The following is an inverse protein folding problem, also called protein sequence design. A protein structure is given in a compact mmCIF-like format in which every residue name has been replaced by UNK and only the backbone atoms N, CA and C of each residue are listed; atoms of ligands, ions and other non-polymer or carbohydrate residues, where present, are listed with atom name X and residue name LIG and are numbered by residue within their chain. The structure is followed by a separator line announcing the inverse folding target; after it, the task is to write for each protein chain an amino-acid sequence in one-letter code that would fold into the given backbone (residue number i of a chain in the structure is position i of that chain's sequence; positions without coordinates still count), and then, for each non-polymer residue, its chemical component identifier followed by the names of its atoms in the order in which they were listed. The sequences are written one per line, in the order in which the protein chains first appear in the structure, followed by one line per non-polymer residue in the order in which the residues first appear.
data_IF_756214791721
#
_entry.id   IF_756214791721
#
_cell.length_a   1.000
_cell.length_b   1.000
_cell.length_c   1.000
_cell.angle_alpha   90.00
_cell.angle_beta   90.00
_cell.angle_gamma   90.00
#
_symmetry.space_group_name_H-M   'P 1'
#
loop_
_entity.id
_entity.type
_entity.pdbx_description
1 polymer ?
#
# COMPACT_ATOMS: atom_id res chain seq x y z
N UNK A 1 8.82 15.82 1.72
CA UNK A 1 7.11 16.28 1.83
C UNK A 1 6.50 15.31 0.81
N UNK A 2 7.19 16.38 -0.37
CA UNK A 2 6.42 16.47 -1.66
C UNK A 2 6.33 15.00 -2.67
N UNK A 3 7.35 14.72 -2.18
CA UNK A 3 7.83 12.99 -2.73
C UNK A 3 6.60 11.94 -2.58
N UNK A 4 6.45 12.25 -0.98
CA UNK A 4 4.96 10.95 0.00
C UNK A 4 3.45 11.31 -1.09
N UNK A 5 3.45 12.58 -1.99
CA UNK A 5 1.93 12.31 -2.40
C UNK A 5 2.00 12.12 -3.77
N UNK A 6 3.98 12.32 -4.39
CA UNK A 6 3.61 12.28 -5.86
C UNK A 6 3.68 10.80 -6.15
N UNK A 7 4.49 9.98 -5.36
CA UNK A 7 4.56 8.12 -5.35
C UNK A 7 2.74 8.11 -5.66
N UNK A 8 2.01 8.35 -5.28
CA UNK A 8 0.52 7.91 -5.08
C UNK A 8 0.24 7.71 -6.95
N UNK A 9 0.91 8.87 -7.82
CA UNK A 9 0.45 8.74 -8.77
C UNK A 9 1.15 7.78 -10.13
N UNK A 10 2.13 7.40 -9.50
CA UNK A 10 2.85 6.17 -10.05
C UNK A 10 2.14 4.69 -9.21
N UNK A 11 0.76 4.90 -9.07
CA UNK A 11 0.04 3.65 -8.85
C UNK A 11 -0.43 2.70 -9.53
N UNK A 12 -0.75 3.07 -10.86
CA UNK A 12 -0.79 2.45 -12.39
C UNK A 12 0.60 1.73 -12.51
N UNK A 13 1.84 1.97 -12.31
CA UNK A 13 3.00 1.06 -12.32
C UNK A 13 3.42 0.47 -11.36
N UNK A 14 2.95 1.00 -10.12
CA UNK A 14 3.34 0.27 -8.93
C UNK A 14 2.64 -0.99 -8.67
N UNK A 15 1.56 -1.06 -8.51
CA UNK A 15 0.55 -2.34 -8.21
C UNK A 15 0.68 -3.11 -9.74
N UNK A 16 1.44 -3.74 -9.49
CA UNK A 16 0.93 -4.87 -10.69
C UNK A 16 0.45 -6.30 -10.93
N UNK A 17 -0.23 -6.28 -10.01
CA UNK A 17 -1.07 -7.45 -9.25
C UNK A 17 -2.11 -7.47 -10.60
N UNK A 18 -2.24 -9.10 -10.86
CA UNK A 18 -3.39 -9.84 -11.88
C UNK A 18 -4.65 -9.56 -11.54
N UNK A 19 -4.71 -8.96 -10.31
CA UNK A 19 -6.59 -8.92 -9.82
C UNK A 19 -6.65 -7.81 -9.29
N UNK A 20 -7.83 -6.26 -9.99
CA UNK A 20 -7.88 -5.39 -9.82
C UNK A 20 -8.62 -5.20 -8.12
N UNK A 21 -9.62 -5.90 -7.76
CA UNK A 21 -10.09 -5.61 -6.67
C UNK A 21 -9.82 -6.41 -5.43
N UNK A 22 -9.65 -5.85 -4.80
CA UNK A 22 -9.16 -6.38 -3.14
C UNK A 22 -9.39 -7.59 -2.48
N UNK A 23 -10.66 -7.42 -3.15
CA UNK A 23 -12.07 -8.70 -2.67
C UNK A 23 -11.16 -10.22 -2.78
N UNK A 24 -10.70 -10.31 -4.55
CA UNK A 24 -10.23 -11.08 -4.94
C UNK A 24 -8.52 -11.26 -4.90
N UNK A 25 -7.98 -10.64 -3.84
CA UNK A 25 -6.76 -10.68 -3.42
C UNK A 25 -6.26 -11.76 -2.12
N UNK A 26 -5.01 -12.14 -2.35
CA UNK A 26 -4.84 -12.76 -0.83
C UNK A 26 -5.18 -12.17 0.32
N UNK A 27 -5.39 -12.87 1.36
CA UNK A 27 -5.99 -12.28 2.61
C UNK A 27 -5.18 -11.71 3.34
N UNK A 28 -4.11 -11.84 3.48
CA UNK A 28 -2.50 -11.18 3.68
C UNK A 28 -2.16 -9.72 3.14
N UNK A 29 -2.67 -9.44 1.81
CA UNK A 29 -2.75 -8.10 1.10
C UNK A 29 -3.50 -7.26 2.32
N UNK A 30 -4.84 -7.49 2.36
CA UNK A 30 -6.01 -6.45 3.89
C UNK A 30 -4.80 -6.55 5.20
N UNK A 31 -4.54 -7.64 5.68
CA UNK A 31 -3.57 -6.89 6.58
C UNK A 31 -2.51 -6.40 6.16
N UNK A 32 -1.70 -6.50 5.65
CA UNK A 32 -0.66 -5.35 4.84
C UNK A 32 -1.15 -3.71 4.86
N UNK A 33 -2.25 -3.72 4.17
CA UNK A 33 -2.79 -2.54 3.85
C UNK A 33 -3.38 -1.86 5.18
N UNK A 34 -4.24 -2.63 5.91
CA UNK A 34 -4.27 -2.55 7.54
C UNK A 34 -2.79 -2.07 8.52
N UNK A 35 -2.08 -2.24 8.22
CA UNK A 35 -0.47 -1.91 9.06
C UNK A 35 -0.27 -0.87 8.25
N UNK A 36 -0.06 -0.82 6.70
CA UNK A 36 -0.06 0.88 6.18
C UNK A 36 -1.31 2.07 6.70
N UNK A 37 -2.23 1.84 6.94
CA UNK A 37 -2.98 2.44 7.32
C UNK A 37 -2.90 3.29 8.93
N UNK A 38 -2.24 1.65 9.78
CA UNK A 38 -2.19 2.75 11.17
C UNK A 38 -0.70 3.43 10.80
N UNK A 39 0.35 2.96 10.04
CA UNK A 39 1.94 3.56 10.02
C UNK A 39 1.28 5.38 9.83
N UNK A 40 0.43 5.47 8.46
CA UNK A 40 -0.24 6.76 8.20
C UNK A 40 -0.35 7.58 9.24
N UNK A 41 -1.65 7.03 9.80
CA UNK A 41 -2.27 7.68 10.69
C UNK A 41 -0.95 8.18 12.00
N UNK A 42 -0.45 6.70 12.43
CA UNK A 42 0.94 7.21 13.65
C UNK A 42 1.98 8.40 12.75
N UNK A 43 2.24 8.57 11.51
CA UNK A 43 3.25 9.75 11.12
C UNK A 43 2.16 11.04 10.99
N UNK A 44 0.69 10.56 10.46
CA UNK A 44 0.39 12.05 10.82
C UNK A 44 0.12 12.67 11.94
N UNK A 45 -0.40 11.60 13.06
CA UNK A 45 -0.25 12.20 14.21
C UNK A 45 1.54 12.59 14.74
N UNK A 46 2.62 11.91 14.59
CA UNK A 46 3.86 12.66 14.95
C UNK A 46 4.30 13.85 14.25
N UNK A 47 3.41 14.20 13.04
CA UNK A 47 3.79 15.08 12.33
C UNK A 47 2.82 16.88 13.16
N UNK A 48 2.30 16.33 13.77
CA UNK A 48 1.75 17.55 14.47
C UNK A 48 2.23 17.93 16.69
N UNK A 49 3.12 16.66 16.76
CA UNK A 49 3.60 16.40 17.90
C UNK A 49 5.41 17.17 17.86
N UNK A 50 5.97 17.82 18.97
CA UNK A 50 6.74 18.26 19.18
C UNK A 50 7.98 17.24 18.92
N UNK A 51 9.20 17.64 18.51
CA UNK A 51 10.14 16.84 18.04
C UNK A 51 10.97 16.31 19.51
N UNK A 52 10.52 14.58 19.59
CA UNK A 52 10.94 13.88 20.95
C UNK A 52 12.09 12.70 19.95
N UNK A 53 13.14 12.39 20.76
CA UNK A 53 13.98 11.25 20.35
C UNK A 53 13.59 10.11 19.68
N UNK A 54 12.52 9.77 20.67
CA UNK A 54 11.41 8.80 20.19
C UNK A 54 10.62 8.27 19.28
N UNK A 55 10.14 10.01 19.28
CA UNK A 55 9.17 10.19 18.16
C UNK A 55 10.25 10.10 17.15
N UNK A 56 10.84 10.84 17.06
CA UNK A 56 11.46 11.01 15.52
C UNK A 56 12.37 9.50 15.39
N UNK A 57 12.42 8.54 15.81
CA UNK A 57 13.18 7.31 15.48
C UNK A 57 11.69 6.50 14.89
N UNK A 58 10.08 6.14 15.36
CA UNK A 58 9.36 6.09 15.06
C UNK A 58 9.04 6.31 13.56
N UNK A 59 8.66 8.19 13.38
CA UNK A 59 8.60 8.45 12.65
C UNK A 59 9.49 8.14 11.27
N UNK A 60 11.35 7.77 11.27
CA UNK A 60 11.84 7.78 10.13
C UNK A 60 11.56 5.87 9.98
N UNK A 61 11.15 5.58 10.58
CA UNK A 61 10.93 3.93 10.76
C UNK A 61 9.55 3.68 9.94
N UNK A 62 8.68 4.45 10.23
CA UNK A 62 7.39 4.50 9.63
C UNK A 62 7.27 5.24 7.92
N UNK A 63 8.90 6.16 8.16
CA UNK A 63 8.45 6.40 6.65
C UNK A 63 9.11 6.08 5.42
N UNK A 64 10.44 4.79 5.97
CA UNK A 64 10.72 3.69 5.51
C UNK A 64 9.33 2.64 4.76
N UNK A 65 8.99 2.35 6.12
CA UNK A 65 7.72 2.11 5.96
C UNK A 65 6.91 2.43 4.82
N UNK A 66 6.24 3.75 5.13
CA UNK A 66 5.57 4.46 3.78
C UNK A 66 5.80 3.89 2.75
N UNK A 67 7.26 4.19 2.45
CA UNK A 67 7.80 4.11 0.60
C UNK A 67 8.18 2.73 0.42
N UNK A 68 8.46 2.09 1.57
CA UNK A 68 9.10 0.60 0.78
C UNK A 68 7.55 -0.17 0.89
N UNK A 69 6.25 0.20 1.33
CA UNK A 69 5.03 0.03 0.76
C UNK A 69 4.94 -0.03 -0.27
N UNK A 70 4.93 1.20 -1.29
CA UNK A 70 4.64 1.58 -2.76
C UNK A 70 5.88 0.90 -3.29
N UNK A 71 7.33 1.35 -3.28
CA UNK A 71 8.49 1.01 -3.93
C UNK A 71 8.34 -0.54 -3.93
N UNK A 72 8.26 -1.23 -3.39
CA UNK A 72 8.08 -2.88 -3.28
C UNK A 72 6.98 -3.46 -3.48
N UNK A 73 5.63 -2.77 -3.77
CA UNK A 73 4.04 -2.87 -4.57
C UNK A 73 4.51 -3.79 -5.99
N UNK A 74 5.31 -3.56 -6.44
CA UNK A 74 5.56 -4.81 -7.83
C UNK A 74 5.77 -5.92 -7.57
N UNK A 75 6.63 -6.53 -6.47
CA UNK A 75 7.14 -7.93 -5.55
C UNK A 75 5.59 -8.14 -4.75
N UNK A 76 5.34 -7.69 -4.13
CA UNK A 76 4.67 -8.17 -2.64
C UNK A 76 3.14 -8.18 -3.37
N UNK A 77 2.32 -7.42 -4.30
CA UNK A 77 1.22 -7.20 -5.03
C UNK A 77 0.69 -8.32 -6.00
N UNK A 78 1.74 -8.72 -6.23
CA UNK A 78 1.54 -10.08 -7.10
C UNK A 78 2.13 -11.90 -6.66
N UNK A 79 2.47 -11.17 -5.32
CA UNK A 79 2.62 -12.93 -4.30
C UNK A 79 1.27 -13.42 -4.01
N UNK A 80 0.72 -14.75 -3.80
CA UNK A 80 -0.33 -15.04 -3.09
C UNK A 80 -1.52 -15.92 -3.95
N UNK A 81 -2.01 -16.42 -3.19
CA UNK A 81 -3.64 -17.52 -4.05
C UNK A 81 -4.28 -16.21 -4.09
N UNK A 82 -4.60 -15.65 -5.45
CA UNK A 82 -5.79 -14.89 -6.01
C UNK A 82 -6.92 -15.80 -6.12
N UNK A 83 -8.24 -15.51 -5.96
CA UNK A 83 -9.82 -15.80 -5.86
C UNK A 83 -10.11 -15.80 -7.32
N UNK A 84 -10.81 -16.55 -8.20
CA UNK A 84 -11.14 -16.50 -9.07
C UNK A 84 -11.98 -14.47 -9.51
N UNK A 85 -12.03 -13.92 -10.65
CA UNK A 85 -12.76 -13.12 -10.45
C UNK A 85 -14.55 -13.15 -11.08
N UNK A 86 -15.24 -13.02 -10.96
CA UNK A 86 -16.37 -13.50 -12.01
C UNK A 86 -16.26 -13.24 -13.51
N UNK A 87 -17.07 -13.76 -14.34
CA UNK A 87 -16.89 -14.18 -15.76
C UNK A 87 -17.77 -12.45 -16.39
N UNK A 88 -18.18 -11.91 -15.47
CA UNK A 88 -19.13 -10.77 -16.11
C UNK A 88 -18.49 -9.65 -16.86
N UNK A 89 -16.59 -9.80 -16.21
CA UNK A 89 -15.88 -8.69 -16.31
C UNK A 89 -15.46 -8.93 -17.32
N UNK A 90 -15.34 -10.04 -18.46
CA UNK A 90 -15.05 -9.93 -19.81
C UNK A 90 -15.80 -10.21 -20.84
N UNK A 91 -16.16 -8.91 -20.79
CA UNK A 91 -17.20 -8.60 -22.16
C UNK A 91 -17.06 -8.83 -23.49
N UNK A 92 -16.60 -9.66 -24.21
CA UNK A 92 -16.66 -10.56 -25.02
C UNK A 92 -17.90 -9.90 -26.01
N UNK A 93 -17.56 -8.93 -26.83
CA UNK A 93 -18.43 -8.87 -27.40
C UNK A 93 -19.60 -9.76 -28.70
N UNK A 94 -20.73 -9.54 -28.71
CA UNK A 94 -20.89 -10.72 -29.67
C UNK A 94 -20.59 -10.55 -31.03
#
# INVERSE_FOLDING_TARGET
MGGAVIILFFLPWLDNSPVKSIRYRPSWHKVLYGIFVVFFAVLGYLGIQPPSDIGTLIAQIGTLFYFGFFLLMPWWSTIGMFKPVPDRVNFAAH
#
